data_IF_866687294726
#
_entry.id   IF_866687294726
#
_cell.length_a   1.000
_cell.length_b   1.000
_cell.length_c   1.000
_cell.angle_alpha   90.00
_cell.angle_beta   90.00
_cell.angle_gamma   90.00
#
_symmetry.space_group_name_H-M   'P 1'
#
loop_
_entity.id
_entity.type
_entity.pdbx_description
1 polymer ?
#
# COMPACT_ATOMS: atom_id res chain seq x y z
N UNK A 1 7.63 21.21 1.08
CA UNK A 1 8.52 20.48 1.98
C UNK A 1 7.76 19.38 2.78
N UNK A 2 7.22 18.08 3.34
CA UNK A 2 7.06 17.51 4.31
C UNK A 2 7.24 17.85 5.18
N UNK A 3 6.78 17.85 6.39
CA UNK A 3 7.19 18.01 8.09
C UNK A 3 7.35 16.56 8.26
N UNK A 4 8.25 16.07 8.65
CA UNK A 4 8.39 14.64 9.00
C UNK A 4 7.70 13.97 10.54
N UNK A 5 7.33 15.19 11.37
CA UNK A 5 6.81 14.29 12.40
C UNK A 5 5.09 14.14 12.41
N UNK A 6 5.07 15.16 11.51
CA UNK A 6 3.44 15.36 10.74
C UNK A 6 2.84 13.53 10.02
N UNK A 7 4.06 13.56 9.33
CA UNK A 7 3.94 12.69 8.62
C UNK A 7 3.87 11.19 9.11
N UNK A 8 4.30 11.23 9.92
CA UNK A 8 4.94 10.05 10.68
C UNK A 8 3.05 9.78 11.93
N UNK A 9 3.08 10.99 12.27
CA UNK A 9 1.08 11.29 13.14
C UNK A 9 -0.10 10.45 12.28
N UNK A 10 0.40 11.33 10.78
CA UNK A 10 -0.59 10.48 9.76
C UNK A 10 -0.50 9.39 9.73
N UNK A 11 0.49 8.28 9.57
CA UNK A 11 0.61 7.09 8.76
C UNK A 11 -0.11 6.12 10.85
N UNK A 12 0.35 6.57 11.80
CA UNK A 12 0.13 6.41 12.73
C UNK A 12 -1.71 6.24 12.92
N UNK A 13 -2.13 7.62 12.39
CA UNK A 13 -3.86 7.81 12.25
C UNK A 13 -4.63 6.79 11.50
N UNK A 14 -3.80 6.94 10.09
CA UNK A 14 -4.60 5.66 8.89
C UNK A 14 -4.03 4.39 9.49
N UNK A 15 -3.01 3.46 10.38
CA UNK A 15 -3.14 2.45 11.06
C UNK A 15 -4.11 2.31 12.00
N UNK A 16 -4.24 3.20 12.91
CA UNK A 16 -5.88 2.72 14.10
C UNK A 16 -6.63 3.25 13.55
N UNK A 17 -6.91 4.00 12.50
CA UNK A 17 -8.22 3.75 12.05
C UNK A 17 -9.06 2.71 11.44
N UNK A 18 -8.24 2.58 10.39
CA UNK A 18 -8.20 1.37 9.55
C UNK A 18 -8.11 -0.38 10.15
N UNK A 19 -7.57 -0.18 11.50
CA UNK A 19 -7.71 -1.31 12.71
C UNK A 19 -9.20 -1.34 13.50
N UNK A 20 -9.86 -0.03 13.62
CA UNK A 20 -10.72 0.35 14.05
C UNK A 20 -11.55 -0.34 13.32
N UNK A 21 -12.21 0.07 11.68
CA UNK A 21 -12.84 -0.02 11.12
C UNK A 21 -12.44 -1.68 10.72
N UNK A 22 -11.94 -2.76 10.79
CA UNK A 22 -11.81 -3.92 10.88
C UNK A 22 -12.20 -4.72 11.32
N UNK A 23 -11.63 -3.93 13.28
CA UNK A 23 -12.18 -4.57 13.84
C UNK A 23 -13.86 -4.18 14.54
N UNK A 24 -14.71 -3.47 13.56
CA UNK A 24 -16.21 -3.38 14.04
C UNK A 24 -16.89 -4.02 13.44
N UNK A 25 -16.07 -4.76 12.30
CA UNK A 25 -16.97 -5.96 10.94
C UNK A 25 -17.72 -5.47 10.75
N UNK A 26 -18.40 -4.40 10.64
CA UNK A 26 -18.96 -3.88 9.80
C UNK A 26 -18.79 -3.23 8.39
N UNK A 27 -19.25 -4.23 7.60
CA UNK A 27 -18.45 -4.06 5.75
C UNK A 27 -17.71 -4.29 5.39
N UNK A 28 -17.24 -6.02 6.46
CA UNK A 28 -16.26 -7.13 5.41
C UNK A 28 -16.45 -7.61 4.63
N UNK A 29 -17.81 -8.11 4.15
CA UNK A 29 -17.86 -8.65 3.21
C UNK A 29 -17.48 -7.97 1.85
N UNK A 30 -16.91 -6.48 1.71
CA UNK A 30 -16.49 -5.79 0.96
C UNK A 30 -15.46 -6.72 0.39
N UNK A 31 -14.41 -6.66 1.91
CA UNK A 31 -13.11 -7.97 1.47
C UNK A 31 -13.46 -8.69 0.65
N UNK A 32 -14.37 -9.35 0.12
CA UNK A 32 -14.67 -10.52 -0.33
C UNK A 32 -14.92 -10.30 -2.06
N UNK A 33 -15.28 -9.26 -2.11
CA UNK A 33 -15.35 -8.58 -3.35
C UNK A 33 -14.19 -8.48 -4.58
N UNK A 34 -14.21 -8.51 -5.32
CA UNK A 34 -13.33 -8.22 -7.31
C UNK A 34 -13.47 -7.10 -7.44
N UNK A 35 -12.75 -6.20 -7.11
CA UNK A 35 -12.44 -4.85 -7.94
C UNK A 35 -12.38 -4.97 -9.37
N UNK A 36 -12.65 -3.85 -10.08
CA UNK A 36 -12.31 -3.63 -11.33
C UNK A 36 -11.14 -2.56 -11.41
N UNK A 37 -10.26 -3.73 -11.04
CA UNK A 37 -8.71 -2.64 -10.36
C UNK A 37 -8.27 -2.17 -12.48
N UNK A 38 -8.44 -2.76 -13.14
CA UNK A 38 -7.97 -2.01 -14.61
C UNK A 38 -9.17 -0.70 -14.84
N UNK A 39 -10.10 -0.58 -14.53
CA UNK A 39 -10.68 0.35 -14.67
C UNK A 39 -10.77 1.46 -13.54
N UNK A 40 -10.02 1.44 -12.38
CA UNK A 40 -9.92 2.00 -11.33
C UNK A 40 -8.54 2.66 -11.50
N UNK A 41 -6.87 2.05 -11.93
CA UNK A 41 -6.19 2.41 -12.47
C UNK A 41 -6.48 3.53 -14.07
N UNK A 42 -6.99 2.88 -15.01
CA UNK A 42 -7.33 4.22 -15.79
C UNK A 42 -7.93 5.08 -15.56
N UNK A 43 -8.83 5.20 -14.81
CA UNK A 43 -9.61 6.79 -14.14
C UNK A 43 -8.75 7.66 -13.45
N UNK A 44 -7.69 7.29 -12.83
CA UNK A 44 -6.56 8.11 -12.46
C UNK A 44 -5.62 8.21 -13.23
N UNK A 45 -5.29 7.74 -14.40
CA UNK A 45 -4.98 7.82 -15.42
C UNK A 45 -3.36 7.52 -15.78
N UNK A 46 -2.86 6.09 -14.48
CA UNK A 46 -2.13 5.22 -14.71
C UNK A 46 -1.67 5.08 -16.07
N UNK A 47 -0.53 5.04 -16.57
CA UNK A 47 0.32 4.80 -18.00
C UNK A 47 0.37 2.88 -17.70
N UNK A 48 -0.20 2.33 -18.54
CA UNK A 48 -0.06 1.18 -18.85
C UNK A 48 1.46 0.75 -19.78
N UNK A 49 1.82 1.73 -20.43
CA UNK A 49 2.79 1.51 -21.28
C UNK A 49 4.19 1.32 -19.83
N UNK A 50 4.18 1.89 -18.17
CA UNK A 50 5.14 2.24 -17.85
C UNK A 50 4.83 1.15 -16.63
N UNK A 51 3.48 1.05 -16.47
CA UNK A 51 3.02 0.26 -15.14
C UNK A 51 1.92 -0.92 -15.46
N UNK A 52 2.16 -1.61 -16.46
CA UNK A 52 2.15 -2.71 -17.01
C UNK A 52 1.83 -3.99 -15.84
N UNK A 53 2.82 -3.98 -15.44
CA UNK A 53 3.25 -5.19 -14.01
C UNK A 53 2.27 -4.21 -13.10
N UNK A 54 1.63 -3.27 -12.44
CA UNK A 54 0.70 -2.93 -11.64
C UNK A 54 -1.02 -3.65 -11.83
N UNK A 55 -1.39 -3.31 -13.30
CA UNK A 55 -2.64 -3.76 -13.71
C UNK A 55 -2.09 -5.51 -13.46
N UNK A 56 -1.43 -6.18 -13.65
CA UNK A 56 -1.03 -7.58 -13.73
C UNK A 56 -1.10 -8.38 -12.15
N UNK A 57 -0.76 -7.14 -11.40
CA UNK A 57 -0.66 -7.57 -9.98
C UNK A 57 -1.47 -7.02 -9.43
N UNK A 58 -2.73 -6.29 -9.92
CA UNK A 58 -3.92 -5.79 -9.05
C UNK A 58 -4.81 -6.96 -9.95
N UNK A 59 -4.63 -7.77 -11.05
CA UNK A 59 -6.09 -7.96 -11.89
C UNK A 59 -6.69 -9.41 -10.63
N UNK A 60 -8.06 -9.79 -10.52
CA UNK A 60 -8.57 -10.39 -10.22
C UNK A 60 -8.52 -10.94 -8.30
N UNK A 61 -7.82 -9.86 -7.85
CA UNK A 61 -7.33 -10.01 -6.78
C UNK A 61 -8.55 -9.22 -5.87
N UNK A 62 -9.03 -10.03 -4.78
CA UNK A 62 -10.17 -9.74 -3.77
C UNK A 62 -9.74 -7.98 -3.26
N UNK A 63 -10.98 -7.48 -3.00
CA UNK A 63 -10.56 -6.21 -1.77
C UNK A 63 -9.56 -6.42 -0.72
N UNK A 64 -9.86 -7.34 0.40
CA UNK A 64 -8.75 -8.21 1.12
C UNK A 64 -7.07 -7.99 0.61
N UNK A 65 -6.94 -8.41 -0.73
CA UNK A 65 -5.30 -8.16 -1.33
C UNK A 65 -4.60 -6.52 -1.05
N UNK A 66 -5.79 -5.78 -1.07
CA UNK A 66 -4.84 -4.41 -1.25
C UNK A 66 -4.86 -4.27 0.26
N UNK A 67 -6.16 -4.25 0.99
CA UNK A 67 -5.56 -4.36 2.32
C UNK A 67 -4.44 -4.81 2.91
N UNK A 68 -4.50 -6.22 2.68
CA UNK A 68 -3.33 -6.88 3.72
C UNK A 68 -1.92 -6.61 2.49
N UNK A 69 -2.20 -6.28 1.20
CA UNK A 69 -1.06 -5.96 0.43
C UNK A 69 -0.37 -3.87 0.87
N UNK A 70 -1.15 -3.35 1.15
CA UNK A 70 -0.90 -1.98 2.16
C UNK A 70 -0.19 -1.99 3.49
N UNK A 71 -0.90 -2.95 4.32
CA UNK A 71 -0.44 -3.38 5.19
C UNK A 71 1.03 -4.43 5.65
N UNK A 72 1.40 -5.03 4.91
CA UNK A 72 2.37 -6.07 4.64
C UNK A 72 3.50 -5.59 3.61
N UNK A 73 2.94 -6.08 2.53
CA UNK A 73 3.58 -6.47 1.45
C UNK A 73 4.41 -5.12 0.87
N UNK A 74 3.58 -3.90 1.33
CA UNK A 74 3.89 -2.78 0.18
C UNK A 74 4.98 -2.01 1.79
N UNK A 75 4.59 -2.14 2.77
CA UNK A 75 5.61 -1.66 4.08
C UNK A 75 6.71 -2.31 4.25
N UNK A 76 6.96 -3.60 4.05
CA UNK A 76 8.31 -4.37 4.03
C UNK A 76 8.87 -4.09 2.72
N UNK A 77 8.75 -3.58 1.36
CA UNK A 77 9.09 -3.27 0.15
C UNK A 77 9.87 -2.13 0.92
N UNK A 78 9.31 -0.88 0.67
CA UNK A 78 9.74 -0.04 1.56
C UNK A 78 11.03 0.02 2.39
N UNK A 79 10.73 -0.90 3.38
CA UNK A 79 11.52 -1.08 4.79
C UNK A 79 12.75 -1.67 3.51
N UNK A 80 12.70 -2.57 2.48
CA UNK A 80 13.58 -2.95 1.99
C UNK A 80 14.63 -2.25 1.36
N UNK A 81 13.88 -1.42 0.18
CA UNK A 81 14.46 -0.01 -0.25
C UNK A 81 15.15 1.00 0.29
N UNK A 82 15.28 1.46 1.68
CA UNK A 82 15.41 2.25 2.59
C UNK A 82 16.70 1.68 3.04
N UNK A 83 16.75 0.54 3.33
CA UNK A 83 17.97 -0.14 3.74
C UNK A 83 18.74 -0.45 2.70
N UNK A 84 18.35 -1.00 1.50
CA UNK A 84 19.13 -0.88 0.38
C UNK A 84 19.91 0.23 -0.10
N UNK A 85 19.10 1.80 -0.17
CA UNK A 85 19.96 2.54 -0.07
C UNK A 85 20.60 3.40 1.16
N UNK A 86 20.78 3.06 2.51
CA UNK A 86 21.43 3.05 3.70
C UNK A 86 23.17 2.55 3.18
N UNK A 87 22.68 0.90 3.15
CA UNK A 87 23.99 0.30 2.87
C UNK A 87 24.72 0.73 1.34
N UNK A 88 24.39 0.94 0.16
CA UNK A 88 24.60 2.17 -1.03
C UNK A 88 25.89 3.49 -0.26
N UNK A 89 25.03 4.17 0.85
CA UNK A 89 25.91 5.20 1.11
C UNK A 89 26.77 5.05 2.42
N UNK A 90 26.93 3.68 2.74
CA UNK A 90 27.81 3.37 4.10
C UNK A 90 27.01 3.82 5.46
N UNK A 91 25.42 4.08 5.39
CA UNK A 91 25.35 4.26 6.55
C UNK A 91 24.24 2.81 7.44
N UNK A 92 24.43 2.37 6.62
CA UNK A 92 24.25 0.43 7.42
C UNK A 92 25.24 0.33 8.46
N UNK A 93 24.69 0.03 9.99
CA UNK A 93 25.54 -0.65 11.23
C UNK A 93 25.73 -1.39 10.88
N UNK A 94 25.28 -2.42 9.42
CA UNK A 94 25.37 -4.30 9.50
C UNK A 94 26.20 -4.06 7.94
#
# INVERSE_FOLDING_TARGET
RLDPEAVAQYLLAVIANTRSWVSDGAGLAVLETIPDSAAALQRIGTPTDRFDWLYGMWEGKPASFFLSWEAIGHGYSHLGELTSIRNRMGLSPF
#
